data_IF_913861027797
#
_entry.id   IF_913861027797
#
_cell.length_a   1.000
_cell.length_b   1.000
_cell.length_c   1.000
_cell.angle_alpha   90.00
_cell.angle_beta   90.00
_cell.angle_gamma   90.00
#
_symmetry.space_group_name_H-M   'P 1'
#
loop_
_entity.id
_entity.type
_entity.pdbx_description
1 polymer ?
#
# COMPACT_ATOMS: atom_id res chain seq x y z
N UNK A 1 39.90 -24.02 -32.09
CA UNK A 1 38.50 -24.33 -32.09
C UNK A 1 38.30 -23.95 -30.68
N UNK A 2 38.87 -23.52 -29.65
CA UNK A 2 38.35 -23.57 -28.42
C UNK A 2 38.53 -22.41 -27.14
N UNK A 3 37.19 -21.24 -27.82
CA UNK A 3 37.17 -20.39 -27.31
C UNK A 3 36.00 -19.48 -27.41
N UNK A 4 34.77 -20.46 -27.89
CA UNK A 4 33.79 -19.94 -27.99
C UNK A 4 32.14 -20.58 -26.85
N UNK A 5 33.28 -21.47 -26.00
CA UNK A 5 32.03 -22.14 -25.27
C UNK A 5 31.88 -21.32 -23.55
N UNK A 6 32.56 -20.49 -23.48
CA UNK A 6 33.09 -19.53 -21.95
C UNK A 6 31.97 -18.32 -21.90
N UNK A 7 30.98 -18.16 -22.84
CA UNK A 7 30.41 -16.52 -22.71
C UNK A 7 28.83 -16.98 -22.93
N UNK A 8 28.66 -17.85 -22.73
CA UNK A 8 27.29 -18.18 -22.74
C UNK A 8 26.98 -18.51 -21.38
N UNK A 9 27.54 -19.02 -20.34
CA UNK A 9 27.20 -19.33 -18.97
C UNK A 9 26.58 -17.77 -18.16
N UNK A 10 27.75 -16.66 -18.34
CA UNK A 10 27.31 -15.53 -17.46
C UNK A 10 25.90 -15.03 -17.84
N UNK A 11 24.82 -15.37 -19.31
CA UNK A 11 23.91 -14.91 -19.53
C UNK A 11 22.56 -15.50 -18.96
N UNK A 12 23.00 -16.75 -18.23
CA UNK A 12 21.77 -17.57 -17.54
C UNK A 12 21.90 -17.08 -16.00
N UNK A 13 23.06 -16.45 -15.82
CA UNK A 13 22.25 -15.47 -14.24
C UNK A 13 21.82 -14.58 -13.87
N UNK A 14 21.30 -13.72 -15.42
CA UNK A 14 20.50 -12.77 -15.23
C UNK A 14 19.35 -13.13 -15.19
N UNK A 15 18.93 -14.35 -15.40
CA UNK A 15 17.02 -14.67 -15.09
C UNK A 15 17.31 -15.17 -13.53
N UNK A 16 17.58 -13.84 -12.89
CA UNK A 16 17.76 -13.48 -11.64
C UNK A 16 16.35 -13.42 -11.17
N UNK A 17 15.59 -14.33 -10.44
CA UNK A 17 14.36 -14.62 -10.18
C UNK A 17 14.15 -12.80 -9.51
N UNK A 18 13.13 -12.70 -10.00
CA UNK A 18 13.20 -10.79 -9.73
C UNK A 18 12.72 -10.57 -8.42
N UNK A 19 13.78 -10.44 -7.19
CA UNK A 19 13.84 -10.92 -5.90
C UNK A 19 12.90 -9.80 -4.89
N UNK A 20 11.74 -10.47 -4.92
CA UNK A 20 10.63 -9.78 -4.57
C UNK A 20 11.09 -8.44 -3.53
N UNK A 21 10.55 -7.19 -4.26
CA UNK A 21 11.42 -6.46 -3.78
C UNK A 21 10.99 -6.41 -2.05
N UNK A 22 12.10 -6.53 -1.19
CA UNK A 22 11.45 -6.63 0.24
C UNK A 22 11.01 -5.62 0.74
N UNK A 23 10.21 -5.37 1.45
CA UNK A 23 9.24 -4.37 1.94
C UNK A 23 9.64 -3.96 3.34
N UNK A 24 10.32 -3.08 3.78
CA UNK A 24 10.23 -2.66 5.49
C UNK A 24 9.44 -1.72 5.69
N UNK A 25 9.35 -1.24 6.72
CA UNK A 25 7.99 -0.18 7.34
C UNK A 25 8.81 1.15 7.18
N UNK A 26 10.57 1.09 6.95
CA UNK A 26 11.05 2.68 7.71
C UNK A 26 10.92 2.96 6.03
N UNK A 27 10.95 2.17 4.86
CA UNK A 27 11.21 2.20 3.05
C UNK A 27 9.51 2.93 3.08
N UNK A 28 8.62 2.46 3.54
CA UNK A 28 7.48 2.65 2.92
C UNK A 28 6.99 4.37 3.45
N UNK A 29 7.67 3.81 4.93
CA UNK A 29 7.35 5.37 5.99
C UNK A 29 7.26 6.82 4.91
N UNK A 30 6.62 7.52 5.06
CA UNK A 30 6.07 8.98 4.76
C UNK A 30 4.72 9.55 4.84
N UNK A 31 4.59 10.60 3.49
CA UNK A 31 3.16 10.72 3.83
C UNK A 31 2.39 10.32 1.92
N UNK A 32 1.36 9.69 2.45
CA UNK A 32 0.68 8.80 1.04
C UNK A 32 -0.42 9.33 0.81
N UNK A 33 -0.74 10.17 -0.35
CA UNK A 33 -2.57 10.17 -1.18
C UNK A 33 -3.36 8.84 -1.14
N UNK A 34 -4.14 8.67 -0.64
CA UNK A 34 -4.74 7.29 -0.68
C UNK A 34 -6.01 7.48 -1.03
N UNK A 35 -6.54 6.94 -2.21
CA UNK A 35 -7.76 7.03 -3.09
C UNK A 35 -9.00 6.08 -2.64
N UNK A 36 -10.34 6.40 -2.51
CA UNK A 36 -11.15 5.38 -2.02
C UNK A 36 -12.02 5.52 -3.21
N UNK A 37 -12.78 4.38 -3.70
CA UNK A 37 -13.65 4.56 -4.66
C UNK A 37 -14.76 3.58 -3.86
N UNK A 38 -15.78 4.79 -3.56
CA UNK A 38 -17.12 3.32 -2.96
C UNK A 38 -18.30 4.18 -3.37
N UNK A 39 -19.07 3.67 -4.42
CA UNK A 39 -19.57 3.44 -5.29
C UNK A 39 -19.52 5.33 -6.10
N UNK A 40 -20.47 6.14 -6.02
CA UNK A 40 -20.52 6.95 -7.24
C UNK A 40 -19.75 8.06 -6.05
N UNK A 41 -19.55 8.13 -4.75
CA UNK A 41 -18.24 8.74 -4.10
C UNK A 41 -16.86 8.98 -4.12
N UNK A 42 -15.53 9.68 -4.63
CA UNK A 42 -14.57 9.28 -4.63
C UNK A 42 -13.93 10.00 -3.21
N UNK A 43 -13.39 9.60 -2.32
CA UNK A 43 -12.90 9.95 -0.87
C UNK A 43 -11.20 10.37 -1.44
N UNK A 44 -10.86 11.18 -0.54
CA UNK A 44 -9.02 11.64 -1.14
C UNK A 44 -8.53 11.32 0.56
N UNK A 45 -7.54 10.67 1.15
CA UNK A 45 -6.63 10.92 1.88
C UNK A 45 -5.05 11.03 1.88
N UNK A 46 -5.05 11.81 3.07
CA UNK A 46 -3.82 12.15 3.03
C UNK A 46 -3.33 11.28 4.63
N UNK A 47 -2.81 9.91 4.42
CA UNK A 47 -2.18 8.75 5.18
C UNK A 47 -0.80 9.04 5.74
N UNK A 48 -0.49 9.34 6.84
CA UNK A 48 0.84 9.05 6.66
C UNK A 48 1.44 8.15 7.65
N UNK A 49 2.06 7.18 7.41
CA UNK A 49 2.65 6.04 7.82
C UNK A 49 3.99 6.07 8.37
N UNK A 50 3.87 6.05 9.85
CA UNK A 50 5.31 6.27 10.68
C UNK A 50 6.39 5.12 10.43
N UNK A 51 7.58 5.63 10.46
CA UNK A 51 8.75 4.55 10.56
C UNK A 51 8.60 3.45 11.00
N UNK A 52 7.81 3.74 12.18
CA UNK A 52 7.97 2.10 12.78
C UNK A 52 6.71 2.26 13.66
N UNK A 53 6.24 0.99 14.08
CA UNK A 53 4.61 0.44 14.66
C UNK A 53 3.84 0.42 13.61
N UNK A 54 2.52 -0.56 14.15
CA UNK A 54 1.42 -0.40 12.86
C UNK A 54 0.82 0.29 13.01
N UNK A 55 0.66 1.36 14.20
CA UNK A 55 -0.33 2.53 13.80
C UNK A 55 -0.14 3.74 13.14
N UNK A 56 -0.73 4.22 11.87
CA UNK A 56 -0.52 5.38 11.30
C UNK A 56 -1.15 6.44 12.26
N UNK A 57 -0.24 7.86 11.35
CA UNK A 57 0.13 8.65 12.60
C UNK A 57 -1.75 9.06 12.77
N UNK A 58 -1.93 10.14 13.71
CA UNK A 58 -3.30 10.65 14.27
C UNK A 58 -3.18 11.92 13.24
N UNK A 59 -2.39 12.60 12.84
CA UNK A 59 -2.51 13.67 11.72
C UNK A 59 -2.82 13.30 10.44
N UNK A 60 -3.47 11.91 10.11
CA UNK A 60 -3.93 11.45 8.74
C UNK A 60 -5.16 11.98 8.76
N UNK A 61 -5.76 12.29 7.63
CA UNK A 61 -7.34 13.20 7.21
C UNK A 61 -7.57 12.39 6.10
N UNK A 62 -9.46 12.46 5.99
CA UNK A 62 -9.81 12.56 4.57
C UNK A 62 -10.70 13.73 3.79
N UNK A 63 -10.52 13.51 2.72
CA UNK A 63 -11.33 15.07 2.28
C UNK A 63 -12.65 14.27 1.62
N UNK A 64 -13.65 14.13 2.22
CA UNK A 64 -14.86 13.61 1.46
C UNK A 64 -15.75 15.20 0.59
N UNK A 65 -16.19 14.60 -0.33
CA UNK A 65 -16.99 15.51 -0.83
C UNK A 65 -18.12 15.85 -0.60
N UNK A 66 -18.34 17.23 -0.08
CA UNK A 66 -19.81 17.41 1.05
C UNK A 66 -20.02 17.61 2.73
N UNK A 67 -18.36 16.84 3.30
CA UNK A 67 -18.24 17.20 4.39
C UNK A 67 -16.91 18.18 4.51
N UNK A 68 -17.25 19.22 5.52
CA UNK A 68 -16.38 19.94 6.20
C UNK A 68 -16.58 19.55 7.59
N UNK A 69 -15.22 20.08 8.88
CA UNK A 69 -13.99 19.86 8.30
C UNK A 69 -13.90 18.32 7.69
N UNK A 70 -12.30 18.43 7.13
CA UNK A 70 -11.91 17.04 7.02
C UNK A 70 -11.51 16.47 7.91
N UNK A 71 -11.92 14.87 7.59
CA UNK A 71 -12.12 14.07 8.70
C UNK A 71 -10.80 13.65 9.01
N UNK A 72 -10.72 12.68 9.91
CA UNK A 72 -10.07 12.33 10.66
C UNK A 72 -9.88 10.77 10.21
N UNK A 73 -8.61 10.62 9.85
CA UNK A 73 -7.93 8.96 9.57
C UNK A 73 -7.05 8.60 9.97
N UNK A 74 -7.59 7.47 11.45
CA UNK A 74 -6.79 6.30 12.03
C UNK A 74 -6.81 4.98 11.55
N UNK A 75 -6.28 4.29 12.63
CA UNK A 75 -6.03 2.72 11.81
C UNK A 75 -4.56 2.03 12.33
N UNK A 76 -4.57 0.87 11.42
CA UNK A 76 -3.11 0.18 12.22
C UNK A 76 -2.92 -0.63 10.57
N UNK A 77 -1.87 -0.84 10.27
CA UNK A 77 -1.40 -1.62 9.21
C UNK A 77 -0.37 -2.08 9.13
N UNK A 78 -0.47 -3.26 8.84
CA UNK A 78 0.84 -4.35 8.79
C UNK A 78 1.10 -4.57 7.62
N UNK A 79 2.70 -4.73 7.68
CA UNK A 79 2.83 -4.59 6.11
C UNK A 79 3.75 -6.09 6.22
N UNK A 80 3.77 -6.64 5.52
CA UNK A 80 4.94 -8.11 5.05
C UNK A 80 5.82 -8.09 4.15
N UNK A 81 7.03 -8.86 4.54
CA UNK A 81 8.47 -8.30 3.79
C UNK A 81 7.89 -8.77 2.11
N UNK A 82 6.96 -9.29 1.77
CA UNK A 82 6.62 -9.73 0.46
C UNK A 82 5.43 -7.88 -0.25
N UNK A 83 5.64 -7.06 0.67
CA UNK A 83 5.03 -5.77 0.28
C UNK A 83 3.12 -5.61 0.40
N UNK A 84 3.10 -7.25 1.08
CA UNK A 84 1.41 -7.24 1.26
C UNK A 84 0.99 -6.23 2.44
N UNK A 85 -0.18 -5.14 2.54
CA UNK A 85 -0.49 -4.62 3.16
C UNK A 85 -1.85 -5.06 3.65
N UNK A 86 -2.04 -5.32 4.97
CA UNK A 86 -3.17 -4.94 5.39
C UNK A 86 -3.59 -4.92 7.07
N UNK A 87 -4.94 -5.07 7.56
CA UNK A 87 -4.64 -3.62 8.45
C UNK A 87 -6.57 -2.87 8.48
N UNK A 88 -6.84 -2.52 9.17
CA UNK A 88 -8.11 -1.45 9.49
C UNK A 88 -7.89 0.09 9.29
N UNK A 89 -8.64 0.72 8.63
CA UNK A 89 -8.33 2.36 8.40
C UNK A 89 -9.62 2.61 9.34
N UNK A 90 -9.71 3.77 10.00
CA UNK A 90 -11.09 4.36 10.60
C UNK A 90 -11.54 5.54 9.88
N UNK A 91 -12.80 5.49 9.49
CA UNK A 91 -12.61 7.19 8.66
C UNK A 91 -14.31 7.23 8.89
N UNK A 92 -14.44 8.20 9.63
CA UNK A 92 -15.91 9.27 10.31
C UNK A 92 -16.47 7.91 11.31
N UNK A 93 -15.76 7.38 11.85
CA UNK A 93 -16.16 5.90 12.64
C UNK A 93 -16.04 4.64 11.82
N UNK A 94 -16.52 4.82 10.68
CA UNK A 94 -16.26 3.25 10.10
C UNK A 94 -15.34 2.59 9.65
N UNK A 95 -14.66 1.52 10.15
CA UNK A 95 -13.92 0.49 10.17
C UNK A 95 -14.17 -0.49 9.13
N UNK A 96 -13.49 -0.21 7.56
CA UNK A 96 -12.98 -0.80 6.62
C UNK A 96 -11.70 -1.92 6.75
N UNK A 97 -11.59 -2.83 6.94
CA UNK A 97 -10.61 -3.58 6.97
C UNK A 97 -10.35 -3.55 5.22
N UNK A 98 -8.92 -3.79 5.45
CA UNK A 98 -7.72 -3.18 3.99
C UNK A 98 -7.41 -4.40 3.56
N UNK A 99 -6.76 -5.15 2.22
CA UNK A 99 -6.04 -5.78 1.70
C UNK A 99 -5.75 -5.53 0.40
N UNK A 100 -3.92 -5.37 0.43
CA UNK A 100 -3.46 -4.60 -0.59
C UNK A 100 -2.02 -4.86 -0.84
N UNK A 101 -1.39 -4.13 -1.91
CA UNK A 101 -0.27 -4.45 -2.13
C UNK A 101 0.84 -3.47 -2.54
N UNK A 102 2.05 -3.08 -2.28
CA UNK A 102 2.83 -1.62 -2.49
C UNK A 102 3.72 -2.15 -3.39
N UNK A 103 3.63 -1.23 -4.40
CA UNK A 103 4.74 -1.45 -5.93
C UNK A 103 5.99 -1.42 -5.48
N UNK A 104 6.83 -2.55 -6.28
CA UNK A 104 8.44 -2.57 -5.97
C UNK A 104 9.29 -1.07 -5.78
N UNK A 105 8.91 -0.39 -6.06
CA UNK A 105 9.36 0.66 -6.35
C UNK A 105 8.78 1.99 -4.87
N UNK A 106 8.11 1.58 -4.23
CA UNK A 106 7.37 1.57 -2.92
C UNK A 106 6.50 3.23 -3.24
N UNK A 107 6.14 3.38 -4.14
CA UNK A 107 5.94 4.71 -4.66
C UNK A 107 4.14 4.87 -4.55
N UNK A 108 3.74 3.69 -5.13
CA UNK A 108 2.05 3.41 -5.56
C UNK A 108 1.89 1.90 -4.61
N UNK A 109 0.60 1.96 -3.64
CA UNK A 109 -0.16 1.11 -3.06
C UNK A 109 -1.56 1.36 -4.02
N UNK A 110 -2.50 -0.21 -3.86
CA UNK A 110 -3.22 -0.36 -4.59
C UNK A 110 -3.86 -1.90 -3.88
N UNK A 111 -5.07 -1.68 -3.65
CA UNK A 111 -5.80 -3.11 -2.89
C UNK A 111 -7.73 -2.70 -3.64
N UNK A 112 -7.82 -3.14 -1.91
CA UNK A 112 -9.50 -3.59 -1.91
C UNK A 112 -9.76 -3.72 -0.22
N UNK A 113 -11.09 -3.22 0.38
CA UNK A 113 -11.51 -3.26 1.91
C UNK A 113 -12.31 -4.82 1.27
N UNK A 114 -11.85 -5.46 2.43
CA UNK A 114 -12.15 -6.94 2.13
C UNK A 114 -11.76 -7.66 3.49
N UNK A 115 -12.99 -8.09 4.13
CA UNK A 115 -13.24 -9.01 5.05
C UNK A 115 -13.09 -10.78 4.99
N UNK A 116 -12.97 -11.30 6.07
CA UNK A 116 -12.76 -12.74 6.14
C UNK A 116 -14.01 -13.60 5.28
N UNK A 117 -15.17 -13.01 5.70
CA UNK A 117 -16.49 -13.64 5.85
C UNK A 117 -16.93 -13.46 3.84
N UNK A 118 -15.58 -12.53 3.09
CA UNK A 118 -15.81 -12.50 1.67
C UNK A 118 -16.76 -11.03 1.40
N UNK A 119 -16.74 -10.13 2.61
CA UNK A 119 -17.89 -8.99 1.91
C UNK A 119 -16.80 -8.14 1.27
N UNK A 120 -17.02 -8.06 -0.04
CA UNK A 120 -16.05 -6.62 -0.82
C UNK A 120 -16.24 -5.75 -0.53
N UNK A 121 -15.53 -4.95 -0.20
CA UNK A 121 -15.87 -3.07 -0.36
C UNK A 121 -14.93 -2.01 -0.89
N UNK A 122 -15.34 -1.42 -0.66
CA UNK A 122 -14.69 -0.18 -1.90
C UNK A 122 -12.90 -0.86 -2.52
N UNK A 123 -12.74 -0.42 -3.62
CA UNK A 123 -11.00 -0.85 -3.93
C UNK A 123 -10.46 0.96 -3.78
N UNK A 124 -9.19 0.46 -3.74
CA UNK A 124 -8.32 2.02 -3.37
C UNK A 124 -7.35 1.60 -4.03
N UNK A 125 -6.80 3.20 -4.35
CA UNK A 125 -5.23 2.83 -5.01
C UNK A 125 -4.82 4.14 -4.24
N UNK A 126 -3.47 4.52 -4.41
CA UNK A 126 -2.45 5.56 -3.58
C UNK A 126 -0.98 5.53 -3.81
N UNK A 127 -0.86 6.72 -3.88
CA UNK A 127 0.44 7.76 -4.24
C UNK A 127 1.76 8.22 -2.79
N UNK A 128 2.65 7.49 -3.23
CA UNK A 128 3.41 8.55 -2.02
C UNK A 128 4.04 9.83 -2.18
N UNK A 129 4.14 10.94 -1.64
CA UNK A 129 4.48 12.39 -1.56
C UNK A 129 6.20 12.39 -1.16
#
# INVERSE_FOLDING_TARGET
MKTLMMTILLILAISGEAAMARCNRAEVAGTWNIYFGTGNVAVRCTLKVPKSGPTVSSSSYCIVPGLTPAIPLNGVLQLAANCHVAGVLTINGVQPPIDGWISRDKETISGMSWDPVNNIGGIFSGVKL
#
